data_IF_407270204842
#
_entry.id   IF_407270204842
#
_cell.length_a   1.000
_cell.length_b   1.000
_cell.length_c   1.000
_cell.angle_alpha   90.00
_cell.angle_beta   90.00
_cell.angle_gamma   90.00
#
_symmetry.space_group_name_H-M   'P 1'
#
loop_
_entity.id
_entity.type
_entity.pdbx_description
1 polymer ?
#
# COMPACT_ATOMS: atom_id res chain seq x y z
N UNK A 1 -38.67 29.48 37.22
CA UNK A 1 -39.10 28.60 38.18
C UNK A 1 -40.46 28.83 36.71
N UNK A 2 -41.33 28.18 36.59
CA UNK A 2 -41.68 26.59 37.67
C UNK A 2 -40.90 25.68 36.28
N UNK A 3 -41.13 24.10 36.41
CA UNK A 3 -41.63 23.02 36.91
C UNK A 3 -42.31 22.26 35.69
N UNK A 4 -42.65 20.92 35.98
CA UNK A 4 -42.02 19.44 36.39
C UNK A 4 -42.53 18.50 35.91
N UNK A 5 -42.12 16.92 35.52
CA UNK A 5 -42.95 16.29 35.46
C UNK A 5 -41.96 14.98 34.46
N UNK A 6 -42.01 14.28 35.81
CA UNK A 6 -40.94 12.67 35.82
C UNK A 6 -41.71 11.53 34.74
N UNK A 7 -40.92 10.59 34.39
CA UNK A 7 -41.48 9.53 33.32
C UNK A 7 -40.01 8.48 33.29
N UNK A 8 -40.42 7.26 33.36
CA UNK A 8 -39.07 6.25 34.33
C UNK A 8 -37.88 5.44 33.42
N UNK A 9 -37.10 4.70 34.58
CA UNK A 9 -35.70 4.63 34.11
C UNK A 9 -35.97 2.82 34.17
N UNK A 10 -35.90 2.14 33.42
CA UNK A 10 -35.60 0.49 33.17
C UNK A 10 -35.05 -0.29 34.61
N UNK A 11 -35.80 -1.41 34.77
CA UNK A 11 -35.24 -2.16 35.80
C UNK A 11 -34.33 -2.90 36.35
N UNK A 12 -33.26 -3.12 37.45
CA UNK A 12 -32.31 -3.80 37.72
C UNK A 12 -32.82 -5.31 37.93
N UNK A 13 -31.54 -6.38 38.67
CA UNK A 13 -31.83 -7.38 38.59
C UNK A 13 -31.98 -8.09 40.55
N UNK A 14 -32.20 -9.22 40.27
CA UNK A 14 -32.39 -10.06 41.56
C UNK A 14 -31.75 -11.18 41.88
N UNK A 15 -31.88 -11.69 42.81
CA UNK A 15 -30.97 -12.93 42.79
C UNK A 15 -31.26 -14.10 43.90
N UNK A 16 -30.16 -15.17 43.80
CA UNK A 16 -30.00 -16.20 44.86
C UNK A 16 -31.06 -17.30 44.84
N UNK A 17 -29.67 -18.13 45.29
CA UNK A 17 -29.46 -19.74 45.60
C UNK A 17 -30.75 -20.44 46.63
N UNK A 18 -30.06 -21.78 47.29
CA UNK A 18 -30.00 -23.01 46.83
C UNK A 18 -30.86 -24.35 47.66
N UNK A 19 -30.41 -25.34 47.12
CA UNK A 19 -30.66 -26.56 47.45
C UNK A 19 -30.54 -27.86 47.17
N UNK A 20 -30.28 -29.08 47.43
CA UNK A 20 -29.98 -29.66 48.21
C UNK A 20 -30.29 -31.45 48.34
N UNK A 21 -29.04 -32.47 48.01
CA UNK A 21 -29.05 -33.71 48.01
C UNK A 21 -30.53 -34.99 47.81
N UNK A 22 -30.46 -36.04 48.11
CA UNK A 22 -29.02 -36.92 48.31
C UNK A 22 -29.66 -38.13 47.49
N UNK A 23 -28.54 -39.20 46.77
CA UNK A 23 -29.17 -40.84 46.72
C UNK A 23 -27.69 -41.19 46.61
N UNK A 24 -27.78 -42.69 46.90
CA UNK A 24 -26.34 -43.57 47.28
C UNK A 24 -26.35 -44.97 46.42
N UNK A 25 -24.99 -45.01 46.30
CA UNK A 25 -24.61 -46.66 46.21
C UNK A 25 -24.39 -47.24 44.77
N UNK A 26 -23.65 -48.40 45.08
CA UNK A 26 -22.54 -48.85 45.58
C UNK A 26 -20.91 -49.32 44.58
N UNK A 27 -19.65 -48.83 45.00
CA UNK A 27 -18.66 -49.48 44.73
C UNK A 27 -18.52 -50.92 44.64
N UNK A 28 -17.49 -51.57 43.92
CA UNK A 28 -16.26 -52.59 44.41
C UNK A 28 -14.67 -52.27 43.75
N UNK A 29 -14.27 -51.94 44.72
CA UNK A 29 -12.61 -52.44 44.55
C UNK A 29 -11.75 -53.15 43.60
N UNK A 30 -10.46 -52.33 43.12
CA UNK A 30 -9.77 -52.98 42.77
C UNK A 30 -8.75 -52.67 42.09
N UNK A 31 -7.26 -53.19 42.66
CA UNK A 31 -5.67 -52.94 42.29
C UNK A 31 -5.02 -51.30 42.27
N UNK A 32 -3.55 -51.42 42.39
CA UNK A 32 -3.02 -50.40 43.00
C UNK A 32 -2.11 -50.33 41.57
N UNK A 33 -1.10 -49.03 41.74
CA UNK A 33 -0.51 -48.37 40.36
C UNK A 33 0.67 -48.57 39.83
N UNK A 34 0.54 -48.62 38.43
CA UNK A 34 2.32 -49.07 37.50
C UNK A 34 1.65 -47.75 36.65
N UNK A 35 2.97 -46.88 36.64
CA UNK A 35 4.46 -46.68 35.84
C UNK A 35 3.76 -45.96 34.36
N UNK A 36 4.46 -44.35 33.81
CA UNK A 36 3.80 -44.19 32.49
C UNK A 36 4.52 -44.81 31.21
N UNK A 37 3.53 -45.59 30.56
CA UNK A 37 4.32 -46.24 29.25
C UNK A 37 4.03 -45.16 28.10
N UNK A 38 4.52 -45.54 27.36
CA UNK A 38 5.00 -44.87 25.90
C UNK A 38 3.80 -44.65 24.94
N UNK A 39 3.46 -43.65 24.47
CA UNK A 39 2.68 -43.36 23.32
C UNK A 39 3.41 -43.54 22.26
N UNK A 40 2.24 -44.40 21.07
CA UNK A 40 2.76 -44.64 20.06
C UNK A 40 2.83 -43.47 18.82
N UNK A 41 3.65 -43.52 18.34
CA UNK A 41 4.35 -42.30 16.77
C UNK A 41 3.18 -42.91 15.80
N UNK A 42 2.24 -41.97 15.02
CA UNK A 42 1.46 -42.43 13.82
C UNK A 42 2.16 -41.89 12.68
N UNK A 43 2.50 -42.48 11.95
CA UNK A 43 3.28 -42.57 10.64
C UNK A 43 2.17 -41.44 9.84
N UNK A 44 2.39 -40.18 9.51
CA UNK A 44 2.45 -39.51 8.57
C UNK A 44 3.21 -38.54 7.25
N UNK A 45 3.17 -39.50 6.27
CA UNK A 45 3.67 -38.93 5.17
C UNK A 45 3.47 -39.75 4.17
N UNK A 46 2.34 -39.90 3.53
CA UNK A 46 1.84 -40.22 2.12
C UNK A 46 2.17 -38.85 0.97
N UNK A 47 2.59 -38.96 -0.08
CA UNK A 47 2.31 -37.92 -0.84
C UNK A 47 0.82 -37.16 -1.41
N UNK A 48 0.87 -35.98 -1.26
CA UNK A 48 -0.43 -35.50 -1.48
C UNK A 48 -1.35 -36.09 -2.61
N UNK A 49 -2.57 -36.49 -2.47
CA UNK A 49 -3.42 -36.64 -3.69
C UNK A 49 -3.89 -35.57 -4.20
N UNK A 50 -3.31 -36.02 -6.20
CA UNK A 50 -3.68 -34.78 -6.88
C UNK A 50 -5.44 -34.50 -7.25
N UNK A 51 -5.04 -32.99 -6.99
CA UNK A 51 -6.65 -32.16 -7.30
C UNK A 51 -7.99 -31.71 -6.71
N UNK A 52 -7.45 -31.57 -5.48
CA UNK A 52 -7.79 -30.17 -4.77
C UNK A 52 -6.54 -29.08 -4.29
N UNK A 53 -7.10 -27.78 -4.56
CA UNK A 53 -6.71 -26.97 -4.34
C UNK A 53 -6.40 -26.94 -2.63
N UNK A 54 -5.44 -26.51 -2.33
CA UNK A 54 -4.91 -26.54 -1.32
C UNK A 54 -5.53 -25.26 -0.53
N UNK A 55 -6.64 -25.81 1.15
CA UNK A 55 -7.39 -24.22 1.07
C UNK A 55 -6.20 -23.50 1.62
N UNK A 56 -6.38 -22.46 1.03
CA UNK A 56 -5.31 -21.14 1.14
C UNK A 56 -6.04 -20.68 2.57
N UNK A 57 -4.62 -20.46 3.74
CA UNK A 57 -5.40 -19.79 4.66
C UNK A 57 -5.98 -18.23 4.44
N UNK A 58 -6.78 -18.50 5.49
CA UNK A 58 -7.24 -17.11 5.87
C UNK A 58 -6.54 -15.98 5.15
N UNK A 59 -7.10 -15.25 3.96
CA UNK A 59 -5.91 -14.44 3.41
C UNK A 59 -5.71 -12.85 4.66
N UNK A 60 -4.72 -12.50 5.19
CA UNK A 60 -4.71 -11.48 5.96
C UNK A 60 -3.63 -11.16 5.59
N UNK A 61 -2.89 -9.41 5.51
CA UNK A 61 -2.21 -8.92 4.98
C UNK A 61 -1.11 -8.63 6.59
N UNK A 62 -0.01 -8.61 6.13
CA UNK A 62 1.25 -8.38 7.10
C UNK A 62 1.09 -7.82 7.84
N UNK A 63 1.66 -7.52 9.19
CA UNK A 63 1.94 -6.75 10.30
C UNK A 63 2.83 -5.34 9.90
N UNK A 64 3.00 -5.10 8.93
CA UNK A 64 3.82 -3.92 8.26
C UNK A 64 4.72 -3.56 9.42
N UNK A 65 5.58 -2.12 9.32
CA UNK A 65 6.55 -1.92 9.84
C UNK A 65 6.49 -0.76 11.29
N UNK A 66 7.38 -0.04 12.00
CA UNK A 66 7.78 0.63 12.44
C UNK A 66 8.82 1.74 12.16
N UNK A 67 8.47 2.85 12.49
CA UNK A 67 9.17 4.27 12.22
C UNK A 67 9.62 5.03 13.64
N UNK A 68 10.57 5.28 14.16
CA UNK A 68 10.71 6.10 15.33
C UNK A 68 11.61 7.34 14.79
N UNK A 69 11.30 8.29 15.19
CA UNK A 69 12.09 9.95 14.81
C UNK A 69 12.42 10.64 16.22
N UNK A 70 13.51 11.35 16.19
CA UNK A 70 13.69 11.81 17.32
C UNK A 70 14.18 13.46 16.58
N UNK A 71 13.38 14.34 17.70
CA UNK A 71 13.74 15.60 16.89
C UNK A 71 14.05 16.55 18.14
N UNK A 72 14.46 17.89 18.14
CA UNK A 72 14.44 18.79 18.83
C UNK A 72 12.96 19.72 18.89
N UNK A 73 12.32 19.82 19.95
CA UNK A 73 10.91 20.78 20.15
C UNK A 73 11.10 22.39 20.18
N UNK A 74 10.12 23.27 20.22
CA UNK A 74 10.38 24.23 20.34
C UNK A 74 11.12 25.23 21.45
N UNK A 75 11.19 24.16 22.57
CA UNK A 75 11.57 24.66 23.63
C UNK A 75 12.72 23.96 24.41
N UNK A 76 13.05 23.29 22.82
CA UNK A 76 14.74 23.50 23.32
C UNK A 76 15.55 21.49 23.81
N UNK A 77 14.05 20.61 24.42
CA UNK A 77 14.04 19.76 24.42
C UNK A 77 13.57 18.08 23.39
N UNK A 78 14.56 17.40 23.85
CA UNK A 78 14.25 16.41 22.57
C UNK A 78 13.36 15.88 23.38
N UNK A 79 12.34 15.17 21.97
CA UNK A 79 11.41 14.31 21.77
C UNK A 79 11.33 13.85 20.86
N UNK A 80 10.19 12.45 20.80
CA UNK A 80 10.27 11.21 19.65
C UNK A 80 8.78 11.27 18.82
N UNK A 81 8.58 11.08 17.91
CA UNK A 81 7.42 10.01 17.49
C UNK A 81 7.54 8.78 16.30
N UNK A 82 6.73 8.18 17.26
CA UNK A 82 6.49 6.62 16.31
C UNK A 82 5.24 6.51 15.76
N UNK A 83 5.76 6.09 14.59
CA UNK A 83 4.34 5.84 13.82
C UNK A 83 4.58 4.51 13.34
N UNK A 84 3.77 3.90 12.37
CA UNK A 84 3.53 2.47 12.10
C UNK A 84 2.85 2.86 10.52
N UNK A 85 3.09 1.63 10.16
CA UNK A 85 2.50 1.41 8.76
C UNK A 85 0.94 0.95 9.27
N UNK A 86 0.02 1.00 8.60
CA UNK A 86 -1.57 0.69 8.86
C UNK A 86 -2.05 -0.22 7.49
N UNK A 87 -3.19 -1.07 7.24
CA UNK A 87 -4.16 -0.26 6.07
C UNK A 87 -4.50 1.00 5.85
N UNK A 88 -4.43 1.14 4.44
CA UNK A 88 -5.20 2.84 4.31
C UNK A 88 -4.18 3.54 4.47
N UNK A 89 -2.89 3.10 4.98
CA UNK A 89 -2.79 4.81 5.64
C UNK A 89 -0.95 4.79 5.18
N UNK A 90 -0.37 6.03 5.01
CA UNK A 90 1.09 6.16 3.85
C UNK A 90 2.15 5.22 4.88
N UNK A 91 3.25 4.76 4.26
CA UNK A 91 4.18 4.91 5.12
C UNK A 91 4.45 5.75 6.22
N UNK A 92 4.94 5.06 7.42
CA UNK A 92 5.30 6.03 9.24
C UNK A 92 6.14 6.87 8.52
N UNK A 93 7.43 7.24 7.50
CA UNK A 93 8.14 8.31 7.33
C UNK A 93 7.11 9.37 6.61
N UNK A 94 6.22 9.19 6.16
CA UNK A 94 4.96 10.27 5.46
C UNK A 94 4.24 10.42 6.97
N UNK A 95 3.88 9.65 7.74
CA UNK A 95 2.90 10.02 8.92
C UNK A 95 3.78 11.03 9.26
N UNK A 96 5.16 10.56 9.77
CA UNK A 96 5.97 11.66 10.72
C UNK A 96 6.20 13.37 9.92
N UNK A 97 6.67 12.75 8.63
CA UNK A 97 6.97 14.39 7.99
C UNK A 97 5.39 14.87 8.20
N UNK A 98 4.40 14.54 8.10
CA UNK A 98 3.37 15.19 8.28
C UNK A 98 2.68 16.11 9.69
N UNK A 99 3.13 14.59 10.89
CA UNK A 99 3.03 15.28 11.78
C UNK A 99 3.95 16.66 12.14
N UNK A 100 5.60 16.33 12.00
CA UNK A 100 6.41 17.01 12.48
C UNK A 100 6.23 18.62 11.69
N UNK A 101 5.25 18.70 10.66
CA UNK A 101 4.49 20.12 10.14
C UNK A 101 3.66 20.40 10.80
N UNK A 102 2.78 19.59 11.19
CA UNK A 102 1.41 19.73 12.17
C UNK A 102 2.21 20.78 13.59
N UNK A 103 3.51 20.39 13.70
CA UNK A 103 3.73 20.73 15.34
C UNK A 103 5.00 21.30 14.95
N UNK A 104 5.05 21.98 13.39
CA UNK A 104 6.13 23.32 13.16
C UNK A 104 6.96 23.30 13.19
N UNK A 105 7.82 21.56 13.65
CA UNK A 105 9.15 21.44 13.70
C UNK A 105 10.09 22.10 12.44
N UNK A 106 10.88 22.63 12.09
CA UNK A 106 11.90 23.10 11.04
C UNK A 106 12.62 21.48 11.23
N UNK A 107 12.83 21.48 9.62
CA UNK A 107 13.64 20.31 9.44
C UNK A 107 15.32 20.08 9.93
N UNK A 108 15.74 21.62 10.45
CA UNK A 108 16.94 21.45 10.86
C UNK A 108 16.99 20.78 12.51
N UNK A 109 15.51 20.92 12.87
CA UNK A 109 15.42 20.20 14.21
C UNK A 109 15.17 18.32 14.62
N UNK A 110 15.32 17.99 13.09
CA UNK A 110 15.20 16.31 13.00
C UNK A 110 16.77 15.59 13.34
N UNK A 111 16.74 15.02 13.91
CA UNK A 111 18.06 14.25 14.55
C UNK A 111 18.59 13.03 13.76
N UNK A 112 17.36 12.49 14.17
CA UNK A 112 18.01 10.43 13.83
C UNK A 112 16.07 10.04 13.71
N UNK A 113 15.83 9.19 12.30
CA UNK A 113 15.25 8.07 12.00
C UNK A 113 15.50 7.05 12.06
N UNK A 114 14.74 5.94 13.07
CA UNK A 114 15.06 4.44 12.91
C UNK A 114 13.57 3.77 12.48
N UNK A 115 13.81 3.13 11.37
CA UNK A 115 13.42 2.57 10.84
C UNK A 115 13.29 0.39 10.92
N UNK A 116 12.23 -0.23 11.43
CA UNK A 116 12.38 -1.76 11.30
C UNK A 116 12.79 -2.00 9.95
N UNK A 117 12.08 -1.61 8.75
CA UNK A 117 12.54 -1.84 7.33
C UNK A 117 12.82 -0.76 6.93
N UNK A 118 14.10 -0.92 6.02
CA UNK A 118 14.42 0.60 5.13
C UNK A 118 13.76 1.05 4.58
N UNK A 119 13.74 2.28 4.41
CA UNK A 119 13.38 3.24 3.58
C UNK A 119 12.64 2.92 2.12
N UNK A 120 11.95 2.82 1.54
CA UNK A 120 11.73 2.10 0.29
C UNK A 120 12.13 3.53 -0.80
N UNK A 121 12.43 3.09 -2.12
CA UNK A 121 12.47 3.88 -3.10
C UNK A 121 11.22 3.31 -4.45
N UNK A 122 10.37 2.73 -3.61
CA UNK A 122 9.34 2.29 -4.70
C UNK A 122 8.07 2.89 -4.81
N UNK A 123 7.46 2.78 -5.81
CA UNK A 123 6.02 3.04 -5.98
C UNK A 123 4.85 3.16 -4.74
N UNK A 124 3.94 4.31 -4.56
CA UNK A 124 3.03 4.26 -3.35
C UNK A 124 3.81 5.18 -1.75
N UNK A 125 5.56 5.29 -1.94
CA UNK A 125 5.64 5.89 -1.12
C UNK A 125 6.91 7.02 -1.47
N UNK A 126 8.11 6.28 -2.06
CA UNK A 126 9.92 6.81 -2.30
C UNK A 126 9.95 7.35 -0.84
N UNK A 127 9.52 7.10 0.13
CA UNK A 127 10.24 7.14 1.78
C UNK A 127 11.84 7.57 1.32
N UNK A 128 13.05 7.13 0.64
CA UNK A 128 14.62 7.50 1.00
C UNK A 128 14.53 8.56 0.08
N UNK A 129 13.64 9.14 -0.89
CA UNK A 129 13.63 10.30 -1.70
C UNK A 129 13.08 11.26 -1.01
N UNK A 130 11.96 11.37 -0.26
CA UNK A 130 11.64 12.11 0.99
C UNK A 130 12.07 12.98 1.80
N UNK A 131 12.85 11.66 2.61
CA UNK A 131 13.83 12.01 3.36
C UNK A 131 14.88 12.74 3.20
N UNK A 132 15.70 12.58 1.76
CA UNK A 132 16.88 13.13 1.42
C UNK A 132 16.10 14.68 0.80
N UNK A 133 15.02 15.10 0.59
CA UNK A 133 14.38 16.45 0.01
C UNK A 133 14.23 16.77 1.26
N UNK A 134 13.46 16.71 2.28
CA UNK A 134 13.07 17.02 3.56
C UNK A 134 13.98 17.01 4.92
N UNK A 135 14.81 15.96 5.26
CA UNK A 135 15.67 16.14 6.46
C UNK A 135 17.09 16.22 6.11
N UNK A 136 17.89 16.47 5.64
CA UNK A 136 19.62 16.54 4.86
C UNK A 136 19.81 16.25 5.74
N UNK A 137 20.24 16.16 7.53
CA UNK A 137 20.65 16.30 8.28
C UNK A 137 20.43 14.94 9.48
N UNK A 138 19.49 14.10 8.72
CA UNK A 138 18.90 13.06 9.33
C UNK A 138 20.45 11.90 9.46
N UNK A 139 20.19 11.47 10.65
CA UNK A 139 21.11 10.11 10.68
C UNK A 139 20.01 9.05 10.37
N UNK A 140 19.94 8.21 9.46
CA UNK A 140 19.20 6.99 9.44
C UNK A 140 19.58 5.94 9.47
N UNK A 141 19.39 5.11 10.23
CA UNK A 141 19.10 3.39 10.63
C UNK A 141 18.28 2.59 10.19
N UNK A 142 18.16 1.14 10.26
CA UNK A 142 17.44 0.29 9.88
C UNK A 142 17.49 -0.79 10.17
N UNK A 143 16.58 -1.90 10.64
CA UNK A 143 17.04 -3.21 11.29
C UNK A 143 17.17 -4.24 10.14
N UNK A 144 16.24 -3.88 9.27
CA UNK A 144 16.14 -4.84 7.96
C UNK A 144 16.44 -3.77 6.56
N UNK A 145 17.54 -4.69 5.82
CA UNK A 145 17.59 -3.96 4.30
C UNK A 145 15.95 -4.18 3.58
N UNK A 146 15.86 -3.39 2.98
CA UNK A 146 14.86 -3.56 1.80
C UNK A 146 15.42 -4.03 0.65
N UNK A 147 15.36 -2.92 -0.21
CA UNK A 147 16.29 -2.77 -1.37
C UNK A 147 15.41 -2.61 -2.75
N UNK A 148 15.54 -2.53 -3.99
CA UNK A 148 14.44 -2.44 -5.22
C UNK A 148 13.90 -3.25 -5.70
N UNK A 149 14.43 -4.45 -5.92
CA UNK A 149 13.98 -5.58 -6.85
C UNK A 149 13.30 -6.72 -5.81
N UNK A 150 12.59 -7.54 -6.48
CA UNK A 150 11.30 -8.71 -5.70
C UNK A 150 12.33 -9.41 -5.11
N UNK A 151 13.24 -9.80 -5.43
CA UNK A 151 13.76 -10.84 -4.76
C UNK A 151 14.80 -10.19 -2.91
N UNK A 152 14.98 -8.55 -3.36
CA UNK A 152 15.70 -8.37 -2.41
C UNK A 152 14.28 -7.81 -1.36
N UNK A 153 13.31 -6.99 -2.05
CA UNK A 153 12.28 -6.86 -1.05
C UNK A 153 11.76 -8.01 -0.48
N UNK A 154 11.48 -9.47 -0.72
CA UNK A 154 11.03 -10.51 0.03
C UNK A 154 12.06 -10.90 0.87
N UNK A 155 13.01 -10.89 1.07
CA UNK A 155 14.79 -11.00 1.81
C UNK A 155 14.03 -10.25 2.83
N UNK A 156 13.83 -8.76 2.58
CA UNK A 156 13.91 -7.32 3.57
C UNK A 156 13.21 -7.77 4.45
N UNK A 157 11.45 -8.53 4.45
CA UNK A 157 10.30 -8.77 4.61
C UNK A 157 10.66 -9.74 5.42
N UNK A 158 11.33 -10.92 4.85
CA UNK A 158 11.49 -11.66 5.41
C UNK A 158 12.02 -11.64 6.93
N UNK A 159 13.49 -10.66 6.80
CA UNK A 159 14.40 -10.21 8.30
C UNK A 159 13.26 -9.16 8.63
N UNK A 160 12.74 -8.71 8.31
CA UNK A 160 11.55 -7.97 9.49
C UNK A 160 10.84 -8.79 10.15
N UNK A 161 9.98 -9.91 9.76
CA UNK A 161 8.98 -10.82 10.59
C UNK A 161 9.94 -11.62 11.30
N UNK A 162 11.20 -12.13 10.82
CA UNK A 162 12.11 -13.08 12.51
C UNK A 162 11.89 -11.84 13.04
N UNK A 163 12.65 -10.64 13.12
CA UNK A 163 13.19 -9.50 14.27
C UNK A 163 11.81 -9.62 14.92
N UNK A 164 10.71 -8.77 14.21
CA UNK A 164 9.38 -9.40 14.68
C UNK A 164 8.97 -10.51 15.80
N UNK A 165 9.46 -11.50 15.73
CA UNK A 165 8.94 -12.73 15.77
C UNK A 165 9.59 -13.35 17.15
N UNK A 166 10.98 -12.32 16.93
CA UNK A 166 11.89 -12.53 18.39
C UNK A 166 11.47 -11.44 19.06
N UNK A 167 11.04 -10.67 19.18
CA UNK A 167 10.47 -9.09 20.08
C UNK A 167 9.68 -10.22 20.87
N UNK A 168 8.78 -10.87 19.80
CA UNK A 168 7.62 -11.32 20.63
C UNK A 168 7.49 -11.86 21.76
N UNK A 169 8.83 -13.17 21.33
CA UNK A 169 9.13 -14.07 21.94
C UNK A 169 9.96 -13.60 23.78
N UNK A 170 10.98 -12.32 23.45
CA UNK A 170 11.56 -12.43 24.68
C UNK A 170 10.80 -10.95 25.20
N UNK A 171 9.98 -9.95 24.66
CA UNK A 171 9.52 -9.31 25.11
C UNK A 171 7.54 -9.08 25.77
N UNK A 172 7.15 -10.21 25.32
CA UNK A 172 5.71 -10.78 25.63
C UNK A 172 4.95 -9.44 24.65
N UNK A 173 5.74 -9.13 23.08
CA UNK A 173 4.77 -8.24 22.63
C UNK A 173 3.93 -8.62 21.88
N UNK A 174 2.46 -8.00 21.24
CA UNK A 174 1.63 -9.08 20.67
C UNK A 174 2.27 -9.56 19.12
N UNK A 175 1.80 -11.05 19.11
CA UNK A 175 2.02 -11.83 17.91
C UNK A 175 1.99 -11.09 16.60
N UNK A 176 3.11 -10.79 15.62
CA UNK A 176 2.47 -10.24 14.39
C UNK A 176 3.00 -11.40 13.64
N UNK A 177 1.46 -11.59 12.77
CA UNK A 177 1.53 -12.93 11.73
C UNK A 177 2.05 -12.86 10.77
N UNK A 178 2.85 -13.15 10.01
CA UNK A 178 3.25 -13.37 8.95
C UNK A 178 1.93 -12.89 7.27
N UNK A 179 2.35 -12.26 6.29
CA UNK A 179 1.27 -12.54 5.27
C UNK A 179 0.59 -13.62 4.71
N UNK A 180 -0.59 -13.70 4.59
CA UNK A 180 -1.44 -14.70 3.66
C UNK A 180 -1.57 -14.64 2.83
N UNK A 181 -1.29 -14.50 1.63
CA UNK A 181 -1.53 -13.71 0.14
C UNK A 181 -2.12 -14.68 -0.36
N UNK A 182 -3.08 -14.33 -1.24
CA UNK A 182 -4.15 -15.07 -2.02
C UNK A 182 -3.18 -14.85 -3.63
N UNK A 183 -3.45 -16.12 -4.07
CA UNK A 183 -3.07 -16.35 -5.74
C UNK A 183 -3.71 -15.08 -6.87
N UNK A 184 -2.85 -14.94 -7.95
CA UNK A 184 -3.77 -14.04 -8.85
C UNK A 184 -4.73 -15.11 -8.92
N UNK A 185 -6.37 -14.32 -9.33
CA UNK A 185 -7.20 -14.90 -9.71
C UNK A 185 -6.63 -14.89 -11.16
N UNK A 186 -7.32 -15.91 -12.04
CA UNK A 186 -7.73 -15.99 -13.34
C UNK A 186 -9.41 -15.59 -13.22
N UNK A 187 -9.16 -14.29 -14.08
CA UNK A 187 -10.86 -13.28 -14.29
C UNK A 187 -11.16 -12.93 -15.84
N UNK A 188 -11.57 -13.23 -16.26
CA UNK A 188 -12.22 -12.60 -17.42
C UNK A 188 -11.70 -10.97 -17.87
N UNK A 189 -11.10 -10.81 -18.51
CA UNK A 189 -10.93 -8.96 -18.64
C UNK A 189 -12.23 -8.31 -18.68
N UNK A 190 -12.30 -7.12 -18.05
CA UNK A 190 -13.41 -6.23 -18.11
C UNK A 190 -13.89 -5.74 -19.32
N UNK A 191 -14.85 -5.33 -20.10
CA UNK A 191 -15.13 -4.99 -21.53
C UNK A 191 -14.23 -3.29 -21.43
N UNK A 192 -13.86 -2.91 -22.29
CA UNK A 192 -13.47 -1.75 -22.43
C UNK A 192 -15.17 -0.35 -22.36
N UNK A 193 -14.59 0.53 -21.58
CA UNK A 193 -15.98 1.51 -21.47
C UNK A 193 -15.50 2.67 -22.21
N UNK A 194 -16.33 3.37 -23.03
CA UNK A 194 -16.02 4.73 -23.41
C UNK A 194 -15.76 5.63 -22.77
N UNK A 195 -14.94 6.96 -22.99
CA UNK A 195 -14.62 7.85 -21.96
C UNK A 195 -15.45 8.30 -20.82
N UNK A 196 -16.60 8.62 -21.44
CA UNK A 196 -17.52 9.03 -20.23
C UNK A 196 -17.70 8.42 -19.08
N UNK A 197 -17.77 6.64 -19.27
CA UNK A 197 -17.95 5.79 -18.80
C UNK A 197 -16.25 5.47 -17.48
N UNK A 198 -15.36 6.24 -18.29
CA UNK A 198 -14.36 6.25 -17.37
C UNK A 198 -14.61 7.80 -16.63
N UNK A 199 -14.83 8.66 -17.24
CA UNK A 199 -14.94 9.76 -16.20
C UNK A 199 -16.49 9.77 -15.13
N UNK A 200 -17.43 8.84 -15.12
CA UNK A 200 -17.95 8.16 -14.09
C UNK A 200 -17.59 7.75 -13.17
N UNK A 201 -16.04 7.08 -13.64
CA UNK A 201 -15.28 5.58 -12.33
C UNK A 201 -15.09 6.72 -11.71
N UNK A 202 -13.93 8.09 -12.20
CA UNK A 202 -13.19 8.68 -11.35
C UNK A 202 -14.04 9.70 -10.53
N UNK A 203 -15.26 10.65 -11.27
CA UNK A 203 -16.09 10.85 -10.26
C UNK A 203 -16.53 10.55 -8.94
N UNK A 204 -16.42 9.16 -9.29
CA UNK A 204 -17.16 8.41 -7.85
C UNK A 204 -16.00 7.99 -6.97
N UNK A 205 -14.99 8.14 -7.63
CA UNK A 205 -13.73 8.52 -6.40
C UNK A 205 -13.29 9.46 -5.87
N UNK A 206 -12.93 10.42 -6.80
CA UNK A 206 -12.49 11.76 -6.85
C UNK A 206 -13.67 12.71 -6.52
N UNK A 207 -14.55 12.99 -6.83
CA UNK A 207 -15.72 14.00 -7.09
C UNK A 207 -15.35 14.66 -7.92
N UNK A 208 -16.40 16.02 -8.71
CA UNK A 208 -15.81 16.76 -9.22
C UNK A 208 -14.53 17.59 -9.35
N UNK A 209 -14.28 18.28 -8.14
CA UNK A 209 -13.03 19.32 -8.04
C UNK A 209 -11.42 18.58 -7.94
N UNK A 210 -11.60 16.86 -7.64
CA UNK A 210 -10.29 16.09 -7.94
C UNK A 210 -9.53 15.60 -8.85
N UNK A 211 -10.68 15.67 -10.65
CA UNK A 211 -10.07 15.72 -11.02
C UNK A 211 -9.45 16.92 -12.16
N UNK A 212 -8.33 16.90 -12.87
CA UNK A 212 -7.96 17.32 -13.58
C UNK A 212 -8.18 16.98 -14.82
N UNK A 213 -8.52 17.82 -16.01
CA UNK A 213 -9.61 17.87 -17.12
C UNK A 213 -8.51 18.30 -18.13
N UNK A 214 -8.35 17.91 -19.36
CA UNK A 214 -7.70 18.91 -20.31
C UNK A 214 -8.29 19.21 -21.01
N UNK A 215 -7.70 20.25 -22.29
CA UNK A 215 -8.51 20.97 -23.04
C UNK A 215 -8.24 20.49 -24.35
N UNK A 216 -9.08 20.82 -25.27
CA UNK A 216 -8.17 20.32 -26.73
C UNK A 216 -7.03 20.84 -27.22
N UNK A 217 -6.60 21.74 -27.27
CA UNK A 217 -4.95 22.40 -27.36
C UNK A 217 -3.86 21.77 -26.40
N UNK A 218 -4.04 21.12 -25.03
CA UNK A 218 -3.62 20.74 -24.08
C UNK A 218 -2.81 19.27 -24.88
N UNK A 219 -3.84 18.79 -25.74
CA UNK A 219 -3.66 17.52 -26.04
C UNK A 219 -3.32 17.30 -27.55
N UNK A 220 -2.90 18.71 -28.21
CA UNK A 220 -3.22 19.12 -29.42
C UNK A 220 -1.56 18.36 -30.45
N UNK A 221 -0.38 18.19 -29.64
CA UNK A 221 0.86 17.70 -29.81
C UNK A 221 0.83 16.93 -30.83
N UNK A 222 1.68 16.89 -31.86
CA UNK A 222 2.27 15.85 -33.17
C UNK A 222 2.34 14.28 -32.21
N UNK A 223 1.23 13.22 -32.70
CA UNK A 223 1.65 12.14 -31.93
C UNK A 223 1.39 11.29 -30.55
N UNK A 224 0.44 12.23 -29.90
CA UNK A 224 -0.51 11.88 -28.79
C UNK A 224 -1.34 11.10 -30.02
N UNK A 225 -1.69 9.71 -29.14
CA UNK A 225 -2.86 9.04 -29.80
C UNK A 225 -4.09 9.30 -29.38
N UNK A 226 -5.25 9.46 -30.40
CA UNK A 226 -6.44 9.59 -30.08
C UNK A 226 -7.27 9.07 -28.92
N UNK A 227 -6.79 7.98 -28.54
CA UNK A 227 -7.55 7.47 -27.21
C UNK A 227 -7.56 8.27 -26.04
N UNK A 228 -5.68 8.63 -25.99
CA UNK A 228 -5.06 9.77 -24.70
C UNK A 228 -5.92 10.47 -25.07
N UNK A 229 -5.49 11.19 -26.30
CA UNK A 229 -6.00 12.67 -26.16
C UNK A 229 -7.78 12.22 -25.63
N UNK A 230 -8.58 11.88 -26.11
CA UNK A 230 -9.96 11.70 -25.55
C UNK A 230 -10.33 11.11 -24.38
N UNK A 231 -9.27 10.47 -23.81
CA UNK A 231 -9.39 9.85 -22.33
C UNK A 231 -9.17 11.44 -21.36
N UNK A 232 -8.18 12.33 -21.89
CA UNK A 232 -7.73 13.18 -21.09
C UNK A 232 -8.69 14.13 -21.10
N UNK A 233 -9.13 14.53 -21.90
CA UNK A 233 -10.39 15.25 -22.63
C UNK A 233 -11.84 15.13 -21.53
N UNK A 234 -12.14 13.89 -21.70
CA UNK A 234 -13.68 13.87 -21.62
C UNK A 234 -13.66 13.31 -19.91
N UNK A 235 -12.54 11.95 -19.82
CA UNK A 235 -12.09 11.57 -18.30
C UNK A 235 -11.22 12.27 -17.44
N UNK A 236 -10.23 12.98 -18.06
CA UNK A 236 -9.39 13.67 -16.78
C UNK A 236 -8.88 12.81 -16.15
N UNK A 237 -8.00 12.96 -15.11
CA UNK A 237 -6.96 12.44 -14.42
C UNK A 237 -6.93 12.89 -13.10
N UNK A 238 -7.01 11.94 -12.06
CA UNK A 238 -6.77 12.28 -10.28
C UNK A 238 -5.88 13.55 -10.54
N UNK A 239 -6.63 15.07 -9.79
CA UNK A 239 -5.75 15.88 -9.61
C UNK A 239 -4.32 15.79 -8.76
N UNK A 240 -4.95 15.16 -7.25
CA UNK A 240 -4.13 14.65 -6.15
C UNK A 240 -4.95 13.76 -6.15
N UNK A 241 -3.63 12.47 -5.69
CA UNK A 241 -3.98 11.47 -5.38
C UNK A 241 -2.69 10.73 -4.69
N UNK A 242 -2.21 11.39 -3.84
CA UNK A 242 -1.23 11.19 -3.03
C UNK A 242 -0.93 9.90 -1.82
N UNK A 243 0.26 8.89 -1.93
CA UNK A 243 1.18 8.88 -2.55
C UNK A 243 1.48 8.28 -3.57
N UNK A 244 -0.15 8.13 -4.62
CA UNK A 244 0.04 7.39 -5.88
C UNK A 244 0.27 7.57 -7.09
N UNK A 245 -0.44 9.37 -7.24
CA UNK A 245 -0.60 9.84 -8.08
C UNK A 245 -0.65 11.21 -8.18
N UNK A 246 0.02 12.58 -8.82
CA UNK A 246 -0.50 14.18 -9.05
C UNK A 246 -0.25 14.22 -10.75
N UNK A 247 -1.45 14.98 -11.32
CA UNK A 247 -1.16 14.91 -11.96
C UNK A 247 -0.43 16.00 -12.90
N UNK A 248 0.05 15.84 -14.07
CA UNK A 248 0.80 16.98 -14.44
C UNK A 248 -0.02 18.18 -15.11
N UNK A 249 -0.17 19.19 -15.04
CA UNK A 249 -0.88 20.41 -16.00
C UNK A 249 0.37 20.83 -17.25
N UNK A 250 -0.80 20.66 -17.85
CA UNK A 250 0.04 21.24 -19.45
C UNK A 250 -0.13 22.26 -19.75
N UNK A 251 1.04 23.00 -20.28
CA UNK A 251 1.15 24.77 -20.51
C UNK A 251 2.10 24.79 -21.65
N UNK A 252 1.77 24.81 -22.98
CA UNK A 252 0.35 24.82 -23.70
C UNK A 252 -0.26 23.61 -23.94
N UNK A 253 0.30 22.37 -24.07
CA UNK A 253 0.60 21.41 -24.51
C UNK A 253 0.91 20.00 -23.41
N UNK A 254 0.32 19.01 -23.10
CA UNK A 254 1.30 17.65 -22.15
C UNK A 254 2.72 17.77 -22.55
N UNK A 255 3.75 17.95 -21.64
CA UNK A 255 5.30 18.15 -22.44
C UNK A 255 5.84 16.66 -22.44
N UNK A 256 6.62 16.23 -23.18
CA UNK A 256 7.74 15.41 -22.93
C UNK A 256 8.48 15.60 -22.01
N UNK A 257 8.92 14.08 -21.49
CA UNK A 257 9.66 13.91 -20.48
C UNK A 257 10.84 14.59 -20.58
N UNK A 258 11.68 15.04 -21.82
CA UNK A 258 12.45 15.64 -22.47
C UNK A 258 12.10 16.92 -21.77
N UNK A 259 11.34 17.81 -22.39
CA UNK A 259 11.06 18.86 -21.86
C UNK A 259 10.93 19.26 -20.47
N UNK A 260 10.46 18.20 -19.85
CA UNK A 260 10.11 18.64 -18.32
C UNK A 260 11.65 18.33 -17.51
N UNK A 261 12.38 17.64 -17.54
CA UNK A 261 14.02 17.62 -17.71
C UNK A 261 14.59 18.88 -17.40
N UNK A 262 14.74 19.60 -18.85
CA UNK A 262 15.23 20.87 -19.16
C UNK A 262 14.23 21.85 -18.53
N UNK A 263 13.09 21.87 -17.96
CA UNK A 263 12.34 23.01 -17.05
C UNK A 263 13.05 22.29 -15.86
N UNK A 264 13.21 21.16 -15.02
CA UNK A 264 13.47 20.87 -13.84
C UNK A 264 15.48 21.21 -13.71
N UNK A 265 16.06 21.75 -15.31
CA UNK A 265 17.51 21.95 -15.00
C UNK A 265 18.46 20.88 -15.33
N UNK A 266 17.50 19.24 -15.49
CA UNK A 266 18.41 18.29 -15.59
C UNK A 266 18.40 17.71 -16.87
N UNK A 267 19.85 17.25 -17.17
CA UNK A 267 20.18 16.47 -18.76
C UNK A 267 19.15 15.53 -18.69
N UNK A 268 18.46 15.52 -19.90
CA UNK A 268 17.56 14.38 -20.01
C UNK A 268 18.09 13.32 -20.61
N UNK A 269 17.87 11.84 -20.39
CA UNK A 269 18.16 10.85 -21.39
C UNK A 269 18.00 10.63 -22.40
N UNK A 270 18.59 9.99 -23.14
CA UNK A 270 18.45 10.12 -24.86
C UNK A 270 17.00 9.37 -25.43
N UNK A 271 16.32 8.98 -25.10
CA UNK A 271 14.97 8.23 -25.10
C UNK A 271 14.10 9.35 -24.70
N UNK A 272 14.31 9.92 -23.86
CA UNK A 272 13.09 11.38 -22.58
C UNK A 272 12.24 11.88 -24.04
N UNK A 273 12.71 11.93 -24.86
CA UNK A 273 11.74 12.51 -25.86
C UNK A 273 10.46 11.56 -26.60
N UNK A 274 11.00 10.06 -26.13
CA UNK A 274 9.87 9.26 -26.19
C UNK A 274 8.56 9.09 -25.38
N UNK A 275 8.44 10.09 -24.15
CA UNK A 275 7.71 10.10 -23.12
C UNK A 275 7.15 11.13 -22.97
N UNK A 276 5.69 11.03 -23.09
CA UNK A 276 4.42 12.03 -22.76
C UNK A 276 4.39 11.97 -21.32
N UNK A 277 4.29 13.22 -20.55
CA UNK A 277 4.37 13.10 -18.90
C UNK A 277 2.93 13.36 -18.55
N UNK A 278 2.38 12.77 -17.93
CA UNK A 278 0.75 12.61 -17.44
C UNK A 278 0.33 12.93 -16.58
N UNK A 279 1.70 12.88 -15.47
CA UNK A 279 1.96 13.12 -14.29
C UNK A 279 3.25 12.69 -13.13
N UNK A 280 3.02 12.26 -11.92
CA UNK A 280 4.12 11.43 -11.21
C UNK A 280 3.59 10.87 -10.14
N UNK A 281 4.18 9.84 -9.48
CA UNK A 281 4.48 9.22 -8.63
C UNK A 281 5.50 10.01 -7.86
N UNK A 282 6.00 10.65 -7.70
CA UNK A 282 6.73 11.55 -6.97
C UNK A 282 8.25 11.58 -6.90
N UNK A 283 8.81 10.14 -7.16
CA UNK A 283 9.50 9.33 -7.17
C UNK A 283 10.11 9.28 -9.07
N UNK A 284 9.07 9.00 -10.04
CA UNK A 284 9.61 9.13 -11.24
C UNK A 284 7.90 9.98 -11.72
N UNK A 285 8.30 10.29 -13.23
CA UNK A 285 7.31 10.75 -14.47
C UNK A 285 6.54 9.09 -14.78
N UNK A 286 4.96 9.17 -14.77
CA UNK A 286 4.06 8.84 -15.14
C UNK A 286 3.85 9.03 -16.46
N UNK A 287 4.32 8.24 -17.38
CA UNK A 287 4.21 8.82 -19.04
C UNK A 287 3.53 7.67 -19.77
N UNK A 288 2.95 8.18 -20.65
CA UNK A 288 2.62 7.72 -22.18
C UNK A 288 3.23 7.57 -22.79
N UNK A 289 4.36 6.11 -23.43
CA UNK A 289 5.62 6.01 -24.38
C UNK A 289 4.75 6.00 -26.13
N UNK A 290 5.36 6.54 -26.35
CA UNK A 290 5.13 6.84 -28.06
C UNK A 290 5.38 5.21 -28.75
N UNK A 291 4.22 5.65 -29.95
CA UNK A 291 4.55 3.61 -30.70
C UNK A 291 3.51 3.03 -29.66
N UNK A 292 3.94 2.41 -28.55
CA UNK A 292 2.54 1.32 -28.18
C UNK A 292 1.57 2.10 -26.89
N UNK A 293 1.44 3.29 -26.62
CA UNK A 293 0.82 3.94 -25.92
C UNK A 293 0.66 3.49 -24.55
N UNK A 294 1.30 2.62 -24.08
CA UNK A 294 1.82 2.56 -22.77
C UNK A 294 2.29 3.03 -21.87
N UNK A 295 1.40 2.99 -20.41
CA UNK A 295 1.39 3.54 -19.41
C UNK A 295 2.74 3.17 -18.50
N UNK A 296 4.20 4.44 -18.51
CA UNK A 296 5.62 3.45 -18.01
C UNK A 296 5.44 4.60 -16.92
N UNK A 297 6.42 4.35 -15.45
CA UNK A 297 7.10 5.51 -14.58
C UNK A 297 8.21 5.33 -14.91
N UNK A 298 8.90 6.46 -15.23
CA UNK A 298 10.37 6.49 -16.08
C UNK A 298 11.07 7.34 -15.09
N UNK A 299 12.01 7.27 -14.93
CA UNK A 299 12.88 8.35 -14.18
C UNK A 299 13.12 9.62 -14.81
N UNK A 300 12.66 10.99 -14.14
CA UNK A 300 13.82 12.06 -14.86
C UNK A 300 15.09 12.33 -14.59
N UNK A 301 15.93 12.09 -13.77
CA UNK A 301 17.01 12.05 -13.86
C UNK A 301 17.66 10.70 -14.61
N UNK A 302 18.61 10.83 -14.86
CA UNK A 302 19.12 9.87 -16.16
C UNK A 302 20.22 9.27 -15.07
N UNK A 303 20.84 7.97 -15.58
CA UNK A 303 21.36 7.09 -14.66
C UNK A 303 22.83 7.44 -15.23
N UNK A 304 24.15 6.63 -14.53
CA UNK A 304 25.74 7.57 -14.50
C UNK A 304 25.72 7.89 -15.94
N UNK A 305 26.80 8.74 -16.31
CA UNK A 305 26.70 9.35 -17.65
C UNK A 305 25.74 9.12 -18.74
N UNK A 306 24.78 9.84 -18.18
CA UNK A 306 23.55 10.22 -18.86
C UNK A 306 22.81 9.62 -19.49
N UNK A 307 22.63 8.23 -19.32
CA UNK A 307 22.29 6.82 -19.45
C UNK A 307 20.43 6.80 -19.04
N UNK A 308 20.11 5.87 -20.40
CA UNK A 308 18.33 5.43 -20.28
C UNK A 308 18.32 4.73 -18.56
N UNK A 309 17.45 4.92 -17.87
CA UNK A 309 16.98 4.15 -16.83
C UNK A 309 15.63 3.44 -17.56
N UNK A 310 15.93 1.67 -16.96
CA UNK A 310 14.73 1.35 -17.61
C UNK A 310 13.59 1.53 -16.79
N UNK A 311 12.64 1.68 -17.40
CA UNK A 311 11.18 2.08 -17.25
C UNK A 311 10.44 1.13 -16.93
N UNK A 312 9.97 1.48 -15.71
CA UNK A 312 8.43 0.75 -14.82
C UNK A 312 7.45 0.79 -15.46
N UNK A 313 6.88 -0.68 -16.08
CA UNK A 313 5.52 -1.17 -16.67
C UNK A 313 4.42 -0.31 -15.83
N UNK A 314 3.41 0.05 -16.10
CA UNK A 314 2.38 0.53 -15.20
C UNK A 314 1.21 -0.12 -15.70
N UNK A 315 0.29 0.39 -17.05
CA UNK A 315 -0.68 0.00 -17.42
C UNK A 315 -0.47 -0.17 -19.13
N UNK A 316 -1.31 -1.37 -19.53
CA UNK A 316 -1.45 -1.07 -21.41
C UNK A 316 -2.29 -0.23 -22.07
N UNK A 317 -2.53 0.94 -21.53
CA UNK A 317 -3.15 2.63 -21.93
C UNK A 317 -3.73 3.06 -21.18
N UNK A 318 -3.81 4.14 -21.24
CA UNK A 318 -4.58 5.55 -20.44
C UNK A 318 -5.73 5.27 -19.53
N UNK A 319 -6.70 4.44 -20.08
CA UNK A 319 -8.41 4.59 -19.98
C UNK A 319 -7.86 3.46 -18.38
N UNK A 320 -6.72 2.14 -18.58
CA UNK A 320 -6.85 1.43 -18.01
C UNK A 320 -6.08 1.71 -16.66
N UNK A 321 -4.96 2.60 -16.92
CA UNK A 321 -4.76 3.58 -15.53
C UNK A 321 -5.67 4.01 -14.88
N UNK A 322 -6.10 4.83 -15.50
CA UNK A 322 -7.12 5.70 -15.26
C UNK A 322 -8.54 5.25 -14.51
N UNK A 323 -8.75 4.00 -14.76
CA UNK A 323 -9.70 3.33 -13.99
C UNK A 323 -8.84 2.40 -12.70
N UNK A 324 -8.01 1.94 -13.27
CA UNK A 324 -7.44 1.60 -11.72
C UNK A 324 -6.67 2.39 -10.53
N UNK A 325 -6.58 3.32 -11.38
CA UNK A 325 -6.31 4.55 -10.33
C UNK A 325 -7.68 5.07 -9.49
N UNK A 326 -9.08 5.05 -10.48
CA UNK A 326 -10.46 4.85 -9.84
C UNK A 326 -10.27 4.09 -8.48
N UNK A 327 -10.41 3.01 -9.14
CA UNK A 327 -10.82 1.51 -8.33
C UNK A 327 -9.57 1.89 -7.22
N UNK A 328 -8.71 2.18 -7.12
CA UNK A 328 -7.68 2.35 -5.81
C UNK A 328 -8.40 3.68 -5.11
N UNK A 329 -8.62 4.26 -5.44
CA UNK A 329 -9.05 5.92 -5.39
C UNK A 329 -10.48 5.22 -4.19
N UNK A 330 -11.61 4.83 -4.55
CA UNK A 330 -12.85 4.41 -4.57
C UNK A 330 -12.54 3.47 -2.37
N UNK A 331 -11.27 2.49 -2.56
CA UNK A 331 -11.14 1.55 -1.78
C UNK A 331 -10.15 2.40 -0.71
N UNK A 332 -9.24 3.22 -1.05
CA UNK A 332 -8.06 3.18 -0.46
C UNK A 332 -8.75 3.81 1.34
N UNK A 333 -9.58 4.87 1.49
CA UNK A 333 -9.86 5.53 2.50
C UNK A 333 -10.35 4.46 3.09
N UNK A 334 -11.24 3.66 3.16
CA UNK A 334 -11.89 2.74 3.52
C UNK A 334 -11.15 1.28 4.40
N UNK A 335 -9.94 1.06 3.77
CA UNK A 335 -8.93 0.23 4.18
C UNK A 335 -8.62 0.67 6.06
N UNK A 336 -8.89 2.20 6.11
CA UNK A 336 -8.71 2.64 7.42
C UNK A 336 -9.21 1.49 8.65
N UNK A 337 -8.69 1.26 9.77
CA UNK A 337 -8.88 0.59 10.79
C UNK A 337 -9.57 -1.01 10.67
N UNK A 338 -9.15 -1.50 9.31
CA UNK A 338 -9.39 -2.62 8.96
C UNK A 338 -8.26 -3.52 9.89
N UNK A 339 -8.94 -4.78 10.46
CA UNK A 339 -8.27 -5.79 10.76
C UNK A 339 -7.21 -6.34 9.78
N UNK A 340 -6.37 -7.38 10.20
CA UNK A 340 -5.30 -8.13 9.07
C UNK A 340 -6.12 -9.10 7.70
N UNK A 341 -7.41 -9.58 8.59
CA UNK A 341 -8.03 -10.26 7.63
C UNK A 341 -8.69 -9.47 6.88
N UNK A 342 -9.61 -8.58 7.50
CA UNK A 342 -10.60 -7.92 6.71
C UNK A 342 -9.65 -7.05 5.39
N UNK A 343 -8.74 -6.51 5.50
CA UNK A 343 -7.69 -5.77 4.80
C UNK A 343 -7.46 -7.05 3.80
N UNK A 344 -7.00 -8.36 4.64
CA UNK A 344 -6.56 -9.15 3.38
C UNK A 344 -7.51 -9.67 2.23
N UNK A 345 -8.74 -9.81 2.58
CA UNK A 345 -9.89 -10.08 1.83
C UNK A 345 -10.12 -8.68 0.85
N UNK A 346 -9.73 -7.41 1.28
CA UNK A 346 -9.99 -6.20 0.37
C UNK A 346 -9.02 -6.15 -0.45
N UNK A 347 -7.87 -7.01 -0.04
CA UNK A 347 -6.64 -7.12 -0.80
C UNK A 347 -6.91 -7.83 -2.28
N UNK A 348 -7.53 -8.94 -2.05
CA UNK A 348 -7.74 -9.79 -3.16
C UNK A 348 -8.80 -9.42 -4.02
N UNK A 349 -9.75 -8.34 -3.68
CA UNK A 349 -10.93 -8.10 -4.44
C UNK A 349 -10.51 -7.05 -4.79
N UNK A 350 -9.16 -6.20 -4.48
CA UNK A 350 -8.50 -5.18 -5.35
C UNK A 350 -7.62 -5.98 -6.86
N UNK A 351 -6.86 -6.60 -6.05
CA UNK A 351 -6.04 -7.92 -7.03
C UNK A 351 -7.13 -8.43 -8.28
N UNK A 352 -7.80 -8.57 -8.15
CA UNK A 352 -9.12 -9.66 -9.00
C UNK A 352 -9.68 -8.33 -9.83
N UNK A 353 -10.24 -7.47 -9.40
CA UNK A 353 -10.58 -6.07 -10.11
C UNK A 353 -9.70 -5.46 -10.87
N UNK A 354 -8.28 -5.19 -10.59
CA UNK A 354 -7.22 -4.67 -11.24
C UNK A 354 -6.93 -5.73 -12.37
N UNK A 355 -6.59 -7.67 -12.09
CA UNK A 355 -6.00 -8.23 -13.28
C UNK A 355 -7.43 -7.85 -14.59
N UNK A 356 -8.59 -7.67 -14.00
CA UNK A 356 -9.86 -8.04 -14.85
C UNK A 356 -9.81 -6.34 -15.55
N UNK A 357 -9.40 -5.60 -15.11
CA UNK A 357 -8.76 -4.01 -15.59
C UNK A 357 -7.49 -4.30 -16.54
N UNK A 358 -6.74 -4.72 -16.33
CA UNK A 358 -5.13 -4.86 -16.72
C UNK A 358 -4.67 -5.97 -16.82
N UNK A 359 -5.18 -7.09 -17.18
CA UNK A 359 -4.11 -8.62 -16.83
C UNK A 359 -2.46 -7.95 -16.99
N UNK A 360 -2.03 -7.39 -17.99
CA UNK A 360 -0.55 -7.32 -18.16
C UNK A 360 0.63 -6.72 -17.06
N UNK A 361 -0.53 -5.42 -16.42
CA UNK A 361 -0.03 -4.15 -15.10
C UNK A 361 0.23 -5.32 -13.72
N UNK A 362 0.17 -6.79 -13.86
CA UNK A 362 0.26 -7.62 -13.14
C UNK A 362 1.08 -9.36 -13.58
N UNK A 363 1.46 -8.96 -14.82
CA UNK A 363 2.42 -9.75 -15.27
C UNK A 363 4.02 -9.97 -15.08
N UNK A 364 4.33 -9.00 -14.30
CA UNK A 364 5.43 -9.17 -13.29
C UNK A 364 5.93 -8.80 -12.00
N UNK A 365 6.62 -9.03 -11.01
CA UNK A 365 6.87 -8.50 -10.23
C UNK A 365 7.01 -7.21 -9.25
N UNK A 366 7.78 -6.91 -10.68
CA UNK A 366 8.51 -5.41 -11.17
C UNK A 366 7.35 -4.87 -11.53
N UNK A 367 6.42 -5.01 -12.27
CA UNK A 367 5.24 -4.11 -12.57
C UNK A 367 4.63 -2.81 -11.58
N UNK A 368 4.88 -1.65 -11.80
CA UNK A 368 4.21 -0.51 -10.63
C UNK A 368 3.29 -1.24 -9.71
N UNK A 369 1.92 -1.83 -10.41
CA UNK A 369 1.00 -2.01 -9.60
C UNK A 369 0.77 -3.52 -8.65
N UNK A 370 2.17 -4.71 -9.15
CA UNK A 370 2.40 -5.45 -8.53
C UNK A 370 3.13 -5.05 -7.17
N UNK A 371 3.52 -4.13 -7.06
CA UNK A 371 4.71 -3.57 -6.41
C UNK A 371 3.71 -3.16 -5.37
N UNK A 372 2.56 -2.04 -5.45
CA UNK A 372 1.65 -1.50 -4.86
C UNK A 372 1.10 -2.79 -4.22
N UNK A 373 0.29 -3.79 -4.75
CA UNK A 373 0.25 -4.97 -4.36
C UNK A 373 0.48 -5.86 -3.31
N UNK A 374 2.17 -6.10 -3.37
CA UNK A 374 2.94 -6.69 -2.48
C UNK A 374 3.01 -5.37 -1.14
N UNK A 375 3.32 -4.41 -1.36
CA UNK A 375 2.88 -3.50 0.16
C UNK A 375 1.63 -3.64 0.66
N UNK A 376 0.58 -3.85 0.49
CA UNK A 376 -0.82 -3.69 0.37
C UNK A 376 -0.57 -5.11 1.54
N UNK A 377 -0.16 -6.02 0.70
CA UNK A 377 0.18 -7.54 1.02
C UNK A 377 0.79 -8.02 2.39
N UNK A 378 1.80 -7.07 2.25
CA UNK A 378 2.84 -7.07 3.78
C UNK A 378 2.34 -5.72 4.28
N UNK A 379 1.40 -5.12 4.76
CA UNK A 379 1.01 -3.99 5.47
C UNK A 379 1.25 -2.55 5.49
N UNK A 380 2.24 -2.51 4.55
CA UNK A 380 2.99 -1.23 4.42
C UNK A 380 2.11 -0.36 3.84
N UNK A 381 1.03 -0.75 3.15
CA UNK A 381 0.12 0.62 2.65
C UNK A 381 -1.73 0.08 3.38
#
# INVERSE_FOLDING_TARGET
APGGGHGPVPPGPVPYAPGSGPGAGPVPHGMAPHGPGPVPQAPASGPPPYGYPQPYGLPTVGPGYQAVLRYRAPDGSEAQIIRRSAPGTPHPEWQILHELRALNVPPQQVLELHTELESCELPGAYCARMIRESWPQVRITSVAPYGQDHASRQQGMQHLLTHQGELHQVADGPARPAPVRAPLPQIPPAPPIPPEGVAQELLGAFGPQGICRFDQRAVSRQGVPDLVARTLVWAGLPADFGPFFWAQPAHPVVPTLAELAVQRQIQPAADAGSYLVMGSDFGRAICVQYGTAHIMAVPVEPGPGGQSVPPQFVNTGLPEFTRSLALLGRMWRLRYGLTPEQAGRWTVDFQAQLAALDPAALSSPESWWSVLLEQMWDGLL
#
